data_IF_231632064380
#
_entry.id   IF_231632064380
#
_cell.length_a   1.000
_cell.length_b   1.000
_cell.length_c   1.000
_cell.angle_alpha   90.00
_cell.angle_beta   90.00
_cell.angle_gamma   90.00
#
_symmetry.space_group_name_H-M   'P 1'
#
loop_
_entity.id
_entity.type
_entity.pdbx_description
1 polymer ?
#
# COMPACT_ATOMS: atom_id res chain seq x y z
N UNK A 1 15.59 30.75 -3.19
CA UNK A 1 15.73 31.87 -4.03
C UNK A 1 14.85 32.33 -4.98
N UNK A 2 14.52 31.47 -5.74
CA UNK A 2 13.73 32.10 -7.05
C UNK A 2 12.42 32.22 -6.58
N UNK A 3 11.63 31.38 -5.47
CA UNK A 3 10.39 32.48 -5.61
C UNK A 3 10.70 33.97 -4.51
N UNK A 4 11.65 33.66 -3.47
CA UNK A 4 11.67 35.09 -2.71
C UNK A 4 12.25 36.37 -3.90
N UNK A 5 12.37 36.36 -4.78
CA UNK A 5 12.80 37.16 -5.43
C UNK A 5 11.63 38.06 -6.87
N UNK A 6 10.26 36.91 -6.71
CA UNK A 6 9.19 37.18 -7.54
C UNK A 6 8.43 38.67 -7.00
N UNK A 7 7.97 38.96 -8.12
CA UNK A 7 6.74 39.82 -7.49
C UNK A 7 5.75 39.03 -6.78
N UNK A 8 5.04 39.76 -5.64
CA UNK A 8 4.31 38.45 -4.74
C UNK A 8 4.66 37.47 -4.22
N UNK A 9 6.74 37.29 -4.65
CA UNK A 9 6.94 35.90 -3.77
C UNK A 9 6.19 35.25 -2.22
N UNK A 10 6.47 35.97 -1.19
CA UNK A 10 6.15 35.84 -0.06
C UNK A 10 4.48 34.82 -0.23
N UNK A 11 3.84 35.58 -0.72
CA UNK A 11 2.24 35.37 -1.13
C UNK A 11 2.04 33.95 -1.97
N UNK A 12 2.97 33.94 -2.89
CA UNK A 12 2.93 32.72 -3.81
C UNK A 12 3.35 31.69 -3.24
N UNK A 13 4.88 31.78 -1.97
CA UNK A 13 5.64 30.80 -1.29
C UNK A 13 4.52 30.25 0.05
N UNK A 14 3.52 31.32 0.04
CA UNK A 14 2.57 30.32 1.20
C UNK A 14 1.54 29.87 0.54
N UNK A 15 1.33 30.32 -0.16
CA UNK A 15 -0.20 29.68 -0.80
C UNK A 15 0.44 27.91 -1.83
N UNK A 16 1.71 28.02 -2.38
CA UNK A 16 2.49 26.89 -2.77
C UNK A 16 2.45 25.63 -1.34
N UNK A 17 3.64 26.13 -0.62
CA UNK A 17 3.73 25.42 0.81
C UNK A 17 2.07 24.86 1.48
N UNK A 18 1.50 26.07 1.38
CA UNK A 18 -0.19 25.66 2.12
C UNK A 18 -0.76 24.51 1.50
N UNK A 19 -0.62 24.49 -0.06
CA UNK A 19 -1.52 23.85 -0.93
C UNK A 19 -0.36 22.29 -0.99
N UNK A 20 0.75 22.30 -1.20
CA UNK A 20 1.79 20.68 -0.49
C UNK A 20 1.62 20.46 1.03
N UNK A 21 0.71 21.25 1.82
CA UNK A 21 0.76 20.73 3.23
C UNK A 21 -0.45 19.72 3.14
N UNK A 22 -1.87 20.74 2.64
CA UNK A 22 -3.20 20.03 2.05
C UNK A 22 -2.75 18.74 1.13
N UNK A 23 -2.07 18.61 0.39
CA UNK A 23 -2.13 17.84 -1.09
C UNK A 23 -1.37 16.31 0.74
N UNK A 24 -0.50 16.14 1.03
CA UNK A 24 0.03 15.95 1.79
C UNK A 24 -0.86 15.21 2.82
N UNK A 25 -1.73 15.73 3.78
CA UNK A 25 -2.37 15.31 4.65
C UNK A 25 -3.81 14.71 3.97
N UNK A 26 -4.56 15.56 2.97
CA UNK A 26 -5.11 14.27 2.35
C UNK A 26 -4.49 12.35 1.92
N UNK A 27 -3.28 12.95 1.26
CA UNK A 27 -2.86 11.33 0.96
C UNK A 27 -2.43 10.53 2.38
N UNK A 28 -1.98 11.56 3.09
CA UNK A 28 -1.72 10.88 4.56
C UNK A 28 -3.09 10.07 5.00
N UNK A 29 -4.02 10.95 4.88
CA UNK A 29 -5.41 10.35 6.18
C UNK A 29 -5.79 9.42 4.92
N UNK A 30 -5.52 9.28 3.59
CA UNK A 30 -6.34 7.90 2.76
C UNK A 30 -5.39 6.77 2.95
N UNK A 31 -4.53 6.84 2.64
CA UNK A 31 -3.22 5.47 3.50
C UNK A 31 -3.82 5.18 4.16
N UNK A 32 -3.44 5.74 5.58
CA UNK A 32 -3.93 5.51 7.36
C UNK A 32 -5.40 4.73 7.38
N UNK A 33 -6.04 5.75 6.47
CA UNK A 33 -7.65 4.78 6.52
C UNK A 33 -8.04 3.23 5.59
N UNK A 34 -7.07 3.01 4.58
CA UNK A 34 -6.49 1.64 4.33
C UNK A 34 -6.50 1.11 5.15
N UNK A 35 -5.51 1.57 6.32
CA UNK A 35 -5.08 0.16 7.55
C UNK A 35 -5.94 0.23 8.34
N UNK A 36 -6.75 1.34 8.94
CA UNK A 36 -7.88 1.15 9.88
C UNK A 36 -8.99 -0.05 9.20
N UNK A 37 -8.91 0.19 8.03
CA UNK A 37 -10.50 -0.63 7.92
C UNK A 37 -9.69 -2.09 8.06
N UNK A 38 -8.67 -1.99 7.37
CA UNK A 38 -7.83 -3.62 8.00
C UNK A 38 -7.78 -4.26 8.94
N UNK A 39 -7.43 -3.24 10.14
CA UNK A 39 -7.57 -3.04 11.37
C UNK A 39 -9.31 -3.70 12.33
N UNK A 40 -10.28 -3.23 11.53
CA UNK A 40 -12.25 -3.27 11.57
C UNK A 40 -11.87 -4.73 11.22
N UNK A 41 -12.03 -5.08 9.97
CA UNK A 41 -12.19 -5.59 9.69
C UNK A 41 -11.80 -7.61 10.09
N UNK A 42 -10.41 -6.97 10.73
CA UNK A 42 -9.66 -8.11 11.11
C UNK A 42 -9.86 -8.80 12.74
N UNK A 43 -9.84 -7.97 13.42
CA UNK A 43 -10.21 -7.50 14.75
C UNK A 43 -11.30 -7.25 15.07
N UNK A 44 -12.40 -6.94 14.15
CA UNK A 44 -13.60 -6.55 14.84
C UNK A 44 -13.96 -4.83 15.30
N UNK A 45 -13.06 -4.17 15.04
CA UNK A 45 -13.00 -2.93 15.88
C UNK A 45 -13.93 -2.15 15.58
N UNK A 46 -14.59 -1.81 16.78
CA UNK A 46 -15.66 -0.29 16.18
C UNK A 46 -14.18 1.11 15.81
N UNK A 47 -14.73 1.66 14.95
CA UNK A 47 -14.04 2.87 14.40
C UNK A 47 -12.68 3.68 14.88
N UNK A 48 -13.05 3.83 16.21
CA UNK A 48 -12.53 5.12 17.32
C UNK A 48 -11.38 4.19 17.70
N UNK A 49 -11.40 2.73 18.34
CA UNK A 49 -10.52 1.96 19.19
C UNK A 49 -9.35 1.92 18.00
N UNK A 50 -9.94 1.26 16.27
CA UNK A 50 -9.57 0.96 15.26
C UNK A 50 -8.15 1.96 14.62
N UNK A 51 -8.96 3.35 15.04
CA UNK A 51 -8.09 5.22 15.10
C UNK A 51 -7.03 4.93 15.74
N UNK A 52 -7.04 4.74 17.28
CA UNK A 52 -6.35 4.91 18.09
C UNK A 52 -5.16 3.66 17.91
N UNK A 53 -4.94 2.77 17.83
CA UNK A 53 -4.52 1.20 18.06
C UNK A 53 -3.28 1.97 16.71
N UNK A 54 -3.74 2.12 15.44
CA UNK A 54 -3.19 2.45 14.35
C UNK A 54 -2.51 3.83 14.23
N UNK A 55 -3.06 4.85 14.33
CA UNK A 55 -2.50 6.22 14.58
C UNK A 55 -1.28 6.84 15.38
N UNK A 56 -1.55 6.16 16.76
CA UNK A 56 -1.05 6.53 18.17
C UNK A 56 0.63 5.91 17.66
N UNK A 57 0.17 4.52 17.52
CA UNK A 57 1.74 3.99 17.59
C UNK A 57 2.94 4.67 16.73
N UNK A 58 1.96 4.99 14.94
CA UNK A 58 2.39 5.30 14.04
C UNK A 58 3.05 6.92 14.85
N UNK A 59 2.33 7.96 15.22
CA UNK A 59 2.25 9.15 15.46
C UNK A 59 3.63 9.09 16.29
N UNK A 60 3.69 8.10 17.49
CA UNK A 60 4.74 8.18 18.41
C UNK A 60 5.90 7.74 17.70
N UNK A 61 5.71 6.60 16.68
CA UNK A 61 7.13 6.46 16.14
C UNK A 61 7.68 7.76 15.20
N UNK A 62 7.18 8.22 14.38
CA UNK A 62 6.90 9.38 13.50
C UNK A 62 7.90 10.40 14.47
N UNK A 63 7.24 10.71 15.45
CA UNK A 63 7.64 11.93 16.26
C UNK A 63 8.69 11.57 17.38
N UNK A 64 9.38 10.37 17.05
CA UNK A 64 10.93 10.00 17.64
C UNK A 64 11.58 10.26 16.78
N UNK A 65 11.16 9.46 15.48
CA UNK A 65 12.53 9.30 14.63
C UNK A 65 12.54 10.29 13.69
N UNK A 66 11.43 11.14 12.66
CA UNK A 66 11.53 11.95 11.70
C UNK A 66 12.00 13.34 12.02
N UNK A 67 11.43 14.06 13.26
CA UNK A 67 12.63 15.13 13.65
C UNK A 67 13.89 14.99 14.20
N UNK A 68 14.49 13.96 13.79
CA UNK A 68 15.84 13.98 14.64
C UNK A 68 16.74 14.36 13.44
N UNK A 69 18.29 14.86 13.53
CA UNK A 69 19.36 15.13 12.30
C UNK A 69 19.65 14.11 11.24
N UNK A 70 19.06 13.06 11.78
CA UNK A 70 19.13 11.72 10.61
C UNK A 70 17.60 11.18 9.82
N UNK A 71 16.96 12.38 10.14
CA UNK A 71 15.45 11.72 9.83
C UNK A 71 14.99 12.01 8.39
N UNK A 72 15.86 12.66 7.44
CA UNK A 72 15.75 12.36 6.79
C UNK A 72 15.95 11.68 5.50
N UNK A 73 17.08 10.57 5.77
CA UNK A 73 17.96 10.04 5.87
C UNK A 73 17.59 8.95 5.83
N UNK A 74 16.74 8.10 7.12
CA UNK A 74 15.63 7.45 7.98
C UNK A 74 14.15 7.08 6.27
N UNK A 75 14.07 8.15 6.13
CA UNK A 75 12.42 8.75 5.54
C UNK A 75 13.36 7.81 3.99
N UNK A 76 14.66 8.66 3.60
CA UNK A 76 15.26 8.28 1.96
C UNK A 76 15.32 6.38 2.34
N UNK A 77 16.13 6.23 3.49
CA UNK A 77 16.01 4.61 3.23
C UNK A 77 14.70 4.18 3.39
N UNK A 78 13.62 4.23 4.22
CA UNK A 78 13.17 3.51 4.38
C UNK A 78 11.53 3.78 3.19
N UNK A 79 11.55 4.66 2.68
CA UNK A 79 11.13 4.85 1.09
C UNK A 79 11.47 4.18 0.06
N UNK A 80 12.43 4.25 -0.18
CA UNK A 80 13.07 2.84 -1.14
C UNK A 80 13.30 1.78 -1.28
N UNK A 81 13.46 1.33 0.49
CA UNK A 81 12.93 -0.43 0.47
C UNK A 81 11.11 -0.20 0.55
N UNK A 82 10.56 0.57 0.86
CA UNK A 82 9.07 0.14 0.65
C UNK A 82 8.86 -0.10 -0.83
N UNK A 83 9.05 1.28 -1.76
CA UNK A 83 8.80 1.60 -3.19
C UNK A 83 9.83 -0.12 -4.02
N UNK A 84 11.16 0.16 -3.84
CA UNK A 84 11.83 -1.17 -4.27
C UNK A 84 11.84 -2.56 -4.54
N UNK A 85 11.28 -2.50 -2.86
CA UNK A 85 11.07 -4.14 -1.99
C UNK A 85 9.43 -4.47 -2.46
N UNK A 86 8.92 -3.42 -1.03
CA UNK A 86 8.02 -3.26 -0.65
C UNK A 86 6.50 -3.88 -1.55
N UNK A 87 6.59 -2.95 -2.11
CA UNK A 87 5.24 -2.76 -3.46
C UNK A 87 5.58 -3.46 -4.58
N UNK A 88 7.14 -3.59 -5.12
CA UNK A 88 7.40 -4.97 -6.11
C UNK A 88 7.00 -6.12 -5.82
N UNK A 89 7.21 -6.72 -4.66
CA UNK A 89 7.15 -8.00 -4.09
C UNK A 89 5.82 -8.34 -3.91
N UNK A 90 4.93 -7.45 -3.42
CA UNK A 90 3.72 -8.21 -3.10
C UNK A 90 2.86 -7.59 -4.27
N UNK A 91 3.28 -6.54 -5.64
CA UNK A 91 2.67 -6.61 -6.78
C UNK A 91 2.82 -8.10 -7.51
N UNK A 92 4.45 -8.53 -7.19
CA UNK A 92 4.83 -9.57 -8.11
C UNK A 92 3.94 -11.15 -7.32
N UNK A 93 3.87 -10.93 -6.16
CA UNK A 93 3.43 -12.03 -5.28
C UNK A 93 1.51 -12.06 -6.11
N UNK A 94 1.01 -10.71 -5.98
CA UNK A 94 -0.26 -11.16 -6.09
C UNK A 94 -0.71 -11.31 -7.51
N UNK A 95 0.56 -10.91 -8.34
CA UNK A 95 -0.04 -11.46 -9.52
C UNK A 95 0.70 -12.86 -9.97
N UNK A 96 1.31 -13.33 -9.61
CA UNK A 96 1.76 -15.07 -9.18
C UNK A 96 0.08 -15.58 -9.11
N UNK A 97 -0.05 -15.21 -7.72
CA UNK A 97 -1.07 -15.85 -7.07
C UNK A 97 -2.05 -15.84 -7.61
N UNK A 98 -3.14 -14.76 -8.42
CA UNK A 98 -3.74 -14.60 -9.48
C UNK A 98 -3.88 -15.63 -10.50
N UNK A 99 -2.70 -16.02 -11.05
CA UNK A 99 -2.35 -16.55 -12.24
C UNK A 99 -2.51 -17.66 -11.64
N UNK A 100 -1.31 -17.90 -11.42
CA UNK A 100 -0.56 -19.96 -11.15
C UNK A 100 -1.57 -20.24 -9.79
N UNK A 101 -1.51 -19.68 -8.50
CA UNK A 101 -2.09 -19.52 -7.65
C UNK A 101 -3.51 -20.18 -7.67
N UNK A 102 -4.45 -19.24 -7.85
CA UNK A 102 -5.83 -19.46 -7.96
C UNK A 102 -6.33 -19.39 -9.41
N UNK A 103 -5.78 -19.28 -10.53
CA UNK A 103 -5.96 -19.18 -11.91
C UNK A 103 -7.71 -18.03 -11.69
N UNK A 104 -7.44 -17.16 -11.27
CA UNK A 104 -8.45 -16.28 -11.08
C UNK A 104 -8.69 -15.22 -12.04
N UNK A 105 -7.72 -14.75 -13.12
CA UNK A 105 -7.58 -13.93 -14.54
C UNK A 105 -8.45 -14.43 -15.22
N UNK A 106 -8.79 -15.42 -15.39
CA UNK A 106 -10.14 -15.84 -16.43
C UNK A 106 -11.41 -14.77 -15.64
N UNK A 107 -11.69 -15.44 -13.99
CA UNK A 107 -12.70 -14.79 -13.41
C UNK A 107 -12.70 -13.30 -13.72
N UNK A 108 -11.44 -12.80 -13.49
CA UNK A 108 -11.45 -11.50 -13.30
C UNK A 108 -11.58 -10.43 -14.69
N UNK A 109 -11.06 -10.97 -15.68
CA UNK A 109 -11.35 -10.51 -16.91
C UNK A 109 -12.68 -10.51 -17.70
N UNK A 110 -14.23 -11.81 -17.30
CA UNK A 110 -15.42 -11.64 -17.49
C UNK A 110 -15.89 -10.99 -16.56
N UNK A 111 -15.20 -10.41 -14.89
CA UNK A 111 -16.36 -9.15 -14.49
C UNK A 111 -15.63 -8.25 -15.16
N UNK A 112 -14.52 -7.79 -15.31
CA UNK A 112 -14.05 -6.91 -16.13
C UNK A 112 -15.19 -6.35 -17.62
N UNK A 113 -14.90 -7.64 -18.22
CA UNK A 113 -15.72 -7.27 -19.38
C UNK A 113 -17.60 -7.18 -19.12
N UNK A 114 -18.13 -7.01 -18.28
CA UNK A 114 -19.51 -7.35 -17.74
C UNK A 114 -19.58 -5.46 -17.48
N UNK A 115 -18.56 -4.68 -17.20
CA UNK A 115 -18.73 -3.46 -16.77
C UNK A 115 -18.00 -2.59 -17.62
N UNK A 116 -17.10 -3.18 -18.42
CA UNK A 116 -16.31 -2.30 -19.63
C UNK A 116 -16.80 -2.49 -21.28
N UNK A 117 -16.91 -1.37 -21.46
CA UNK A 117 -17.38 -1.07 -23.10
C UNK A 117 -15.97 -1.79 -24.05
N UNK A 118 -14.63 -2.09 -23.62
CA UNK A 118 -13.61 -1.91 -24.16
C UNK A 118 -13.33 -3.71 -23.58
N UNK A 119 -13.85 -4.73 -24.85
CA UNK A 119 -13.52 -5.93 -24.29
C UNK A 119 -12.38 -6.48 -24.00
N UNK A 120 -11.32 -7.16 -23.10
CA UNK A 120 -10.82 -7.79 -22.97
C UNK A 120 -10.49 -9.07 -22.87
N UNK A 121 -8.86 -9.70 -23.53
CA UNK A 121 -9.50 -10.77 -24.25
C UNK A 121 -7.80 -11.53 -23.67
N UNK A 122 -7.38 -12.24 -24.26
CA UNK A 122 -6.17 -13.37 -23.99
C UNK A 122 -5.02 -12.61 -23.84
N UNK A 123 -4.78 -11.88 -24.81
CA UNK A 123 -3.80 -10.95 -24.81
C UNK A 123 -3.32 -9.58 -23.25
N UNK A 124 -5.04 -9.53 -22.86
CA UNK A 124 -4.59 -8.73 -21.51
C UNK A 124 -4.25 -10.03 -20.29
N UNK A 125 -4.66 -11.44 -20.53
CA UNK A 125 -4.20 -11.84 -19.76
C UNK A 125 -2.81 -12.46 -20.12
N UNK A 126 -2.05 -12.53 -21.20
CA UNK A 126 -0.61 -12.76 -21.09
C UNK A 126 0.06 -11.62 -20.68
N UNK A 127 -0.17 -10.14 -20.95
CA UNK A 127 0.29 -9.04 -20.56
C UNK A 127 0.31 -8.77 -18.91
N UNK A 128 -0.63 -9.25 -18.37
CA UNK A 128 -0.62 -9.28 -16.71
C UNK A 128 0.01 -10.32 -16.18
N UNK A 129 -0.66 -11.21 -16.20
CA UNK A 129 0.43 -12.84 -15.71
C UNK A 129 1.42 -13.49 -16.41
N UNK A 130 1.71 -12.98 -17.62
CA UNK A 130 3.27 -13.28 -18.43
C UNK A 130 4.14 -12.06 -18.40
N UNK A 131 3.80 -11.23 -18.77
CA UNK A 131 4.75 -9.89 -19.37
C UNK A 131 5.16 -8.82 -17.90
N UNK A 132 3.63 -9.16 -17.16
CA UNK A 132 3.90 -8.31 -16.01
C UNK A 132 4.83 -8.99 -15.06
N UNK A 133 4.90 -10.59 -14.79
CA UNK A 133 5.89 -11.40 -13.67
C UNK A 133 7.27 -11.10 -14.22
N UNK A 134 7.39 -11.00 -15.47
CA UNK A 134 8.75 -11.41 -16.11
C UNK A 134 9.52 -10.00 -15.62
N UNK A 135 8.55 -8.68 -16.11
CA UNK A 135 9.22 -7.09 -15.71
C UNK A 135 9.59 -6.96 -14.06
N UNK A 136 8.33 -7.32 -13.17
CA UNK A 136 8.21 -6.99 -12.10
C UNK A 136 9.42 -8.41 -11.49
N UNK A 137 9.44 -9.48 -11.88
CA UNK A 137 10.80 -10.33 -11.54
C UNK A 137 12.19 -10.03 -11.86
N UNK A 138 12.17 -9.50 -13.06
CA UNK A 138 13.48 -8.86 -13.25
C UNK A 138 13.57 -7.94 -12.41
N UNK A 139 12.63 -7.01 -12.60
CA UNK A 139 13.23 -5.02 -12.22
C UNK A 139 13.41 -5.58 -10.42
N UNK A 140 13.20 -7.12 -9.69
CA UNK A 140 12.81 -6.70 -8.51
C UNK A 140 14.70 -7.81 -8.10
N UNK A 141 14.84 -8.41 -9.14
CA UNK A 141 16.63 -9.21 -8.84
C UNK A 141 17.03 -8.30 -8.89
N UNK A 142 16.94 -7.19 -10.00
CA UNK A 142 18.05 -6.51 -10.62
C UNK A 142 18.32 -5.34 -9.69
N UNK A 143 17.17 -4.46 -9.00
CA UNK A 143 17.38 -3.85 -7.93
C UNK A 143 18.30 -4.54 -7.01
N UNK A 144 17.56 -5.73 -6.09
CA UNK A 144 18.73 -6.36 -5.00
C UNK A 144 19.78 -6.70 -5.45
N UNK A 145 19.81 -7.17 -6.67
CA UNK A 145 21.73 -7.12 -7.15
C UNK A 145 22.76 -6.08 -6.66
N UNK A 146 22.16 -4.91 -7.29
CA UNK A 146 22.64 -3.44 -6.95
C UNK A 146 23.14 -2.86 -5.23
N UNK A 147 21.84 -3.02 -5.00
CA UNK A 147 21.53 -2.87 -3.33
C UNK A 147 22.85 -3.91 -2.69
N UNK A 148 22.84 -5.39 -3.21
CA UNK A 148 23.87 -6.01 -2.73
C UNK A 148 25.29 -5.57 -2.59
N UNK A 149 25.53 -5.35 -3.84
CA UNK A 149 26.86 -5.00 -4.37
C UNK A 149 27.54 -4.01 -4.18
N UNK A 150 26.80 -3.27 -4.07
CA UNK A 150 26.79 -1.15 -3.84
C UNK A 150 26.51 -1.25 -2.87
N UNK A 151 25.39 -1.04 -2.31
CA UNK A 151 24.82 -0.68 -0.98
C UNK A 151 23.41 0.37 -1.44
N UNK A 152 23.15 1.07 -0.63
CA UNK A 152 22.13 2.21 -0.98
C UNK A 152 22.45 3.35 -0.60
N UNK A 153 22.13 4.18 -1.30
CA UNK A 153 22.84 6.05 -1.09
C UNK A 153 24.65 6.47 -0.67
N UNK A 154 25.06 5.88 -0.30
CA UNK A 154 26.46 6.06 0.37
C UNK A 154 26.38 5.45 1.97
N UNK A 155 25.07 5.05 2.32
CA UNK A 155 24.95 5.07 4.07
C UNK A 155 25.33 3.93 4.33
N UNK A 156 26.25 4.09 5.51
CA UNK A 156 27.00 3.06 6.42
C UNK A 156 25.85 1.53 5.92
N UNK A 157 26.81 0.58 6.04
CA UNK A 157 25.60 -1.16 6.12
C UNK A 157 25.30 -0.97 6.85
N UNK A 158 25.38 -0.98 8.23
CA UNK A 158 24.56 -1.09 9.40
C UNK A 158 22.99 -0.55 9.93
N UNK A 159 23.39 0.84 8.65
CA UNK A 159 22.06 1.72 8.97
C UNK A 159 20.95 0.82 7.96
N UNK A 160 21.68 0.71 6.60
CA UNK A 160 20.52 0.14 5.73
C UNK A 160 20.15 -1.36 6.29
N UNK A 161 20.85 -1.69 7.02
CA UNK A 161 21.02 -3.21 7.52
C UNK A 161 19.71 -3.45 8.28
N UNK A 162 19.56 -2.16 9.49
CA UNK A 162 18.30 -2.19 10.47
C UNK A 162 17.40 -1.39 9.61
N UNK A 163 17.23 -0.13 8.84
CA UNK A 163 16.13 0.49 8.66
C UNK A 163 15.78 0.21 7.03
N UNK A 164 16.47 -0.53 6.48
CA UNK A 164 16.38 -1.12 4.83
C UNK A 164 15.65 -2.38 5.35
N UNK A 165 16.64 -3.26 5.45
CA UNK A 165 16.64 -4.84 5.34
C UNK A 165 15.59 -5.00 7.21
N UNK A 166 16.01 -4.64 8.07
CA UNK A 166 15.38 -5.08 9.34
C UNK A 166 13.65 -4.53 9.25
N UNK A 167 13.49 -3.27 8.40
CA UNK A 167 12.36 -2.93 8.67
C UNK A 167 11.41 -3.83 7.42
N UNK A 168 11.73 -3.88 6.35
CA UNK A 168 10.90 -5.37 4.98
C UNK A 168 11.08 -6.55 5.74
N UNK A 169 12.02 -6.72 6.22
CA UNK A 169 11.65 -8.41 7.24
C UNK A 169 10.43 -7.92 8.30
N UNK A 170 10.50 -7.20 8.79
CA UNK A 170 10.00 -6.77 10.17
C UNK A 170 8.28 -6.31 9.72
N UNK A 171 7.91 -5.93 8.58
CA UNK A 171 6.87 -5.93 7.70
C UNK A 171 6.48 -7.26 7.49
N UNK A 172 7.09 -8.23 6.69
CA UNK A 172 6.18 -9.62 6.56
C UNK A 172 6.30 -9.92 7.93
N UNK A 173 7.11 -10.34 9.05
CA UNK A 173 7.09 -10.97 10.24
C UNK A 173 5.88 -10.51 11.59
N UNK A 174 5.51 -9.02 11.13
CA UNK A 174 4.45 -8.43 11.69
C UNK A 174 2.81 -8.99 10.82
N UNK A 175 2.70 -8.93 9.50
CA UNK A 175 2.29 -9.32 8.40
C UNK A 175 1.51 -10.73 9.17
N UNK A 176 2.69 -11.83 9.08
CA UNK A 176 2.37 -12.70 8.94
C UNK A 176 1.70 -13.10 10.67
N UNK A 177 2.08 -12.47 11.75
CA UNK A 177 1.46 -12.79 13.36
C UNK A 177 0.06 -11.88 13.25
N UNK A 178 0.08 -10.77 12.27
CA UNK A 178 -1.13 -10.05 12.38
C UNK A 178 -2.39 -11.48 11.18
N UNK A 179 -1.92 -12.22 10.41
CA UNK A 179 -2.45 -12.68 9.62
C UNK A 179 -3.05 -14.56 10.91
N UNK A 180 -2.08 -14.68 11.72
CA UNK A 180 -2.56 -15.39 12.45
C UNK A 180 -3.95 -15.33 13.13
N UNK A 181 -3.94 -14.12 13.51
CA UNK A 181 -5.61 -13.27 14.29
C UNK A 181 -6.34 -14.33 13.54
N UNK A 182 -7.29 -14.72 14.38
CA UNK A 182 -8.66 -14.98 13.51
C UNK A 182 -8.70 -13.79 13.08
N UNK A 183 -10.10 -13.99 12.39
CA UNK A 183 -11.31 -13.30 11.48
C UNK A 183 -11.97 -12.60 12.51
N UNK A 184 -12.44 -11.50 12.73
CA UNK A 184 -13.92 -11.13 13.68
C UNK A 184 -15.04 -11.95 12.81
N UNK A 185 -15.94 -12.08 13.80
CA UNK A 185 -17.27 -13.07 13.49
C UNK A 185 -17.98 -12.38 12.36
N UNK A 186 -18.38 -10.69 12.84
CA UNK A 186 -18.67 -10.11 11.64
C UNK A 186 -18.10 -10.00 10.05
N UNK A 187 -17.20 -10.22 9.88
CA UNK A 187 -16.32 -10.71 8.67
C UNK A 187 -16.63 -12.24 8.12
N UNK A 188 -16.19 -12.94 8.94
CA UNK A 188 -16.40 -14.13 8.79
C UNK A 188 -17.71 -14.57 8.37
N UNK A 189 -18.97 -14.09 9.13
CA UNK A 189 -20.27 -14.31 8.65
C UNK A 189 -20.58 -13.79 7.04
N UNK A 190 -20.07 -12.75 6.87
CA UNK A 190 -19.93 -11.63 5.53
C UNK A 190 -19.41 -12.74 4.50
N UNK A 191 -18.42 -13.63 4.97
CA UNK A 191 -17.78 -13.97 3.58
C UNK A 191 -18.58 -15.58 3.75
N UNK A 192 -19.38 -16.33 4.63
CA UNK A 192 -20.04 -17.51 4.58
C UNK A 192 -21.30 -17.24 4.05
N UNK A 193 -22.06 -15.79 3.94
CA UNK A 193 -23.14 -15.51 3.65
C UNK A 193 -23.49 -16.11 2.11
N UNK A 194 -24.18 -16.04 1.68
CA UNK A 194 -24.20 -16.22 0.26
C UNK A 194 -24.83 -14.83 -0.29
N UNK A 195 -24.24 -14.32 -1.46
CA UNK A 195 -24.46 -12.96 -1.99
C UNK A 195 -25.73 -12.66 -2.04
N UNK A 196 -25.95 -11.28 -1.50
CA UNK A 196 -27.37 -11.13 -1.83
C UNK A 196 -27.53 -10.98 -3.12
N UNK A 197 -28.99 -11.50 -3.54
CA UNK A 197 -29.64 -11.91 -5.23
C UNK A 197 -29.55 -10.29 -5.82
N UNK A 198 -29.36 -10.18 -6.49
CA UNK A 198 -29.69 -8.58 -7.38
C UNK A 198 -31.45 -8.49 -6.86
N UNK A 199 -32.33 -9.18 -6.67
CA UNK A 199 -33.58 -8.74 -6.22
C UNK A 199 -33.50 -8.68 -5.01
N UNK A 200 -32.82 -8.78 -3.90
CA UNK A 200 -32.91 -8.68 -2.86
C UNK A 200 -31.91 -7.04 -2.27
N UNK A 201 -31.20 -6.88 -3.28
CA UNK A 201 -30.59 -5.86 -3.47
C UNK A 201 -31.57 -4.02 -3.92
N UNK A 202 -32.39 -4.69 -5.02
CA UNK A 202 -33.23 -3.80 -5.54
C UNK A 202 -34.40 -3.39 -4.75
N UNK A 203 -34.44 -4.32 -3.53
CA UNK A 203 -35.75 -4.41 -2.57
C UNK A 203 -35.21 -3.71 -1.51
N UNK A 204 -33.94 -3.58 -0.88
CA UNK A 204 -33.35 -3.07 -0.37
C UNK A 204 -32.86 -1.55 -0.36
N UNK A 205 -32.89 -0.78 -1.96
CA UNK A 205 -32.88 0.35 -2.57
C UNK A 205 -34.53 0.97 -2.50
N UNK A 206 -35.37 0.46 -2.42
CA UNK A 206 -36.84 0.69 -2.25
C UNK A 206 -37.68 0.93 -0.96
N UNK A 207 -36.67 0.68 -0.13
CA UNK A 207 -37.25 0.40 1.09
C UNK A 207 -36.36 2.08 2.23
N UNK A 208 -35.67 2.91 1.60
CA UNK A 208 -34.67 4.01 1.63
C UNK A 208 -35.06 5.06 0.89
#
# INVERSE_FOLDING_TARGET
TIISEAPAGTLIGVLFFGALTFAGFTSLISIVEVIIAGFQDKLGLTRVPAVLVVTVPLAIVSLALLPTTTGLSLLDVADAFVNNYGIMLVALVAVVLLTAGLTALPVLRDHLNSVSTFKLGRTWMLLVGGLGVVVLGYSLIGQLSVTLSEGYGGYPSWYVGVFGWGMAVGLIVISFLISRLPWSRRTSEAFTSPAPSVQDAYLDRKAL
#
